data_IF_911075868810
#
_entry.id   IF_911075868810
#
_cell.length_a   1.000
_cell.length_b   1.000
_cell.length_c   1.000
_cell.angle_alpha   90.00
_cell.angle_beta   90.00
_cell.angle_gamma   90.00
#
_symmetry.space_group_name_H-M   'P 1'
#
loop_
_entity.id
_entity.type
_entity.pdbx_description
1 polymer ?
#
# COMPACT_ATOMS: atom_id res chain seq x y z
N UNK A 1 -9.99 0.40 9.14
CA UNK A 1 -10.19 1.43 10.04
C UNK A 1 -9.09 1.81 10.95
N UNK A 2 -8.70 3.07 9.55
CA UNK A 2 -7.68 3.62 9.84
C UNK A 2 -7.57 5.24 10.80
N UNK A 3 -6.89 4.99 12.15
CA UNK A 3 -7.86 6.72 12.92
C UNK A 3 -6.94 7.51 12.39
N UNK A 4 -7.50 8.76 12.47
CA UNK A 4 -6.25 10.11 11.64
C UNK A 4 -5.42 9.97 12.04
N UNK A 5 -4.16 10.61 11.23
CA UNK A 5 -2.71 10.70 11.65
C UNK A 5 -2.53 11.69 13.06
N UNK A 6 -3.59 12.35 13.23
CA UNK A 6 -4.04 13.25 14.53
C UNK A 6 -3.57 12.51 15.84
N UNK A 7 -4.83 11.11 15.74
CA UNK A 7 -4.68 10.22 17.00
C UNK A 7 -3.46 9.32 16.91
N UNK A 8 -2.64 9.34 15.68
CA UNK A 8 -1.63 8.07 15.48
C UNK A 8 -0.51 9.55 16.06
N UNK A 9 -0.45 10.13 15.92
CA UNK A 9 1.03 11.32 16.11
C UNK A 9 0.54 11.61 18.09
N UNK A 10 -0.54 12.12 18.08
CA UNK A 10 -0.65 11.90 19.74
C UNK A 10 -0.75 10.56 20.94
N UNK A 11 -1.30 9.57 19.57
CA UNK A 11 -0.62 7.63 20.36
C UNK A 11 1.11 7.86 20.69
N UNK A 12 1.50 8.10 19.26
CA UNK A 12 3.37 8.65 19.82
C UNK A 12 3.87 9.61 20.84
N UNK A 13 2.89 10.59 20.65
CA UNK A 13 3.65 11.87 21.86
C UNK A 13 2.97 11.09 23.17
N UNK A 14 2.56 10.15 23.60
CA UNK A 14 2.27 9.72 24.81
C UNK A 14 2.89 8.48 25.02
N UNK A 15 3.89 8.03 24.12
CA UNK A 15 4.62 6.79 24.12
C UNK A 15 5.75 7.55 24.87
N UNK A 16 6.23 7.84 26.32
CA UNK A 16 7.39 8.07 27.21
C UNK A 16 8.77 7.31 26.59
N UNK A 17 9.31 8.19 26.07
CA UNK A 17 10.56 7.41 24.76
C UNK A 17 11.73 7.35 26.38
N UNK A 18 12.50 6.35 26.55
CA UNK A 18 13.35 6.81 27.62
C UNK A 18 14.34 8.10 27.90
N UNK A 19 14.14 8.63 28.61
CA UNK A 19 15.13 10.10 28.85
C UNK A 19 16.36 9.91 28.97
N UNK A 20 16.82 8.94 28.07
CA UNK A 20 18.35 8.30 28.02
C UNK A 20 18.46 9.54 26.83
N UNK A 21 19.69 9.83 26.33
CA UNK A 21 19.87 10.60 25.26
C UNK A 21 20.51 8.95 24.51
N UNK A 22 20.19 8.77 23.53
CA UNK A 22 21.07 7.77 22.61
C UNK A 22 22.23 8.35 22.16
N UNK A 23 23.13 7.85 22.63
CA UNK A 23 24.35 7.98 22.18
C UNK A 23 24.37 8.15 20.40
N UNK A 24 24.86 9.43 20.21
CA UNK A 24 24.78 10.25 18.96
C UNK A 24 26.20 9.31 17.82
N UNK A 25 26.10 8.03 17.61
CA UNK A 25 26.27 7.15 16.79
C UNK A 25 25.42 5.98 16.42
N UNK A 26 24.24 6.49 16.45
CA UNK A 26 23.22 5.50 15.74
C UNK A 26 23.04 5.34 14.00
N UNK A 27 23.62 4.23 13.18
CA UNK A 27 22.86 3.98 12.25
C UNK A 27 21.58 4.18 12.24
N UNK A 28 20.88 5.15 12.06
CA UNK A 28 19.11 5.62 12.59
C UNK A 28 18.41 4.37 11.26
N UNK A 29 18.17 3.32 11.85
CA UNK A 29 17.05 2.14 11.03
C UNK A 29 16.80 3.06 9.83
N UNK A 30 15.99 2.96 9.13
CA UNK A 30 15.20 3.45 8.02
C UNK A 30 13.91 3.41 8.67
N UNK A 31 12.94 4.23 8.70
CA UNK A 31 11.43 4.26 9.63
C UNK A 31 10.92 4.49 8.16
N UNK A 32 9.42 4.24 7.59
CA UNK A 32 8.83 5.15 6.83
C UNK A 32 7.29 4.82 7.42
N UNK A 33 6.46 5.99 7.63
CA UNK A 33 4.74 6.32 7.22
C UNK A 33 4.06 5.82 6.70
N UNK A 34 2.70 5.31 6.81
CA UNK A 34 1.74 5.14 5.71
C UNK A 34 0.79 6.49 5.90
N UNK A 35 0.60 7.31 4.69
CA UNK A 35 -0.69 8.20 4.94
C UNK A 35 -1.75 7.83 4.00
N UNK A 36 -2.76 7.43 4.14
CA UNK A 36 -3.69 6.83 3.92
C UNK A 36 -4.79 8.42 2.90
N UNK A 37 -5.36 7.89 1.79
CA UNK A 37 -6.50 8.83 1.20
C UNK A 37 -7.52 9.34 2.14
N UNK A 38 -7.73 8.63 3.06
CA UNK A 38 -8.50 9.26 4.53
C UNK A 38 -7.73 10.44 4.77
N UNK A 39 -6.54 10.63 5.15
CA UNK A 39 -5.89 11.31 6.13
C UNK A 39 -5.82 12.54 4.88
N UNK A 40 -5.47 12.46 3.39
CA UNK A 40 -5.91 13.88 2.32
C UNK A 40 -7.38 14.50 2.42
N UNK A 41 -8.29 13.38 3.03
CA UNK A 41 -9.41 14.11 3.14
C UNK A 41 -9.78 15.26 3.92
N UNK A 42 -8.94 14.57 4.80
CA UNK A 42 -9.13 15.96 6.40
C UNK A 42 -8.01 17.49 5.68
N UNK A 43 -7.45 16.99 5.24
CA UNK A 43 -6.34 18.02 4.72
C UNK A 43 -6.44 18.58 3.24
N UNK A 44 -7.47 17.89 2.43
CA UNK A 44 -7.60 18.35 1.45
C UNK A 44 -8.88 19.08 0.72
N UNK A 45 -9.99 18.37 1.45
CA UNK A 45 -11.02 19.13 1.07
C UNK A 45 -11.89 20.38 1.14
N UNK A 46 -12.26 21.02 0.29
CA UNK A 46 -12.87 22.71 0.43
C UNK A 46 -11.19 23.33 0.78
N UNK A 47 -9.92 22.79 0.59
CA UNK A 47 -9.29 23.83 1.10
C UNK A 47 -8.43 24.55 -0.22
N UNK A 48 -8.08 25.69 -0.08
CA UNK A 48 -7.34 26.18 -1.19
C UNK A 48 -5.79 25.89 -0.92
N UNK A 49 -4.97 26.01 -2.34
CA UNK A 49 -3.76 25.55 -2.09
C UNK A 49 -2.92 25.57 -1.31
N UNK A 50 -2.57 27.38 -0.69
CA UNK A 50 -2.10 27.63 0.42
C UNK A 50 -2.37 27.12 1.63
N UNK A 51 -3.47 26.89 2.26
CA UNK A 51 -4.00 25.97 3.00
C UNK A 51 -3.79 24.22 3.44
N UNK A 52 -3.24 23.54 2.16
CA UNK A 52 -3.35 22.67 1.81
C UNK A 52 -1.77 21.97 2.00
N UNK A 53 -1.11 23.26 1.28
CA UNK A 53 0.48 23.61 1.78
C UNK A 53 0.44 23.54 2.80
N UNK A 54 0.05 24.39 4.12
CA UNK A 54 -0.13 24.40 4.99
C UNK A 54 -0.19 23.52 6.05
N UNK A 55 -0.83 22.71 5.70
CA UNK A 55 -1.40 21.60 6.45
C UNK A 55 -0.13 20.33 6.20
N UNK A 56 0.26 19.80 4.95
CA UNK A 56 1.34 18.83 4.44
C UNK A 56 2.49 19.40 5.36
N UNK A 57 2.99 20.52 5.45
CA UNK A 57 4.17 21.32 5.74
C UNK A 57 4.19 20.74 7.61
N UNK A 58 3.12 21.38 8.14
CA UNK A 58 2.78 20.93 9.47
C UNK A 58 2.85 19.34 9.80
N UNK A 59 2.25 18.12 9.15
CA UNK A 59 2.53 16.89 9.17
C UNK A 59 3.52 16.35 8.66
N UNK A 60 4.68 16.71 7.76
CA UNK A 60 5.96 16.51 7.60
C UNK A 60 6.96 16.81 8.74
N UNK A 61 6.69 17.72 9.55
CA UNK A 61 7.64 18.74 10.55
C UNK A 61 7.03 17.67 11.15
N UNK A 62 6.22 16.76 11.71
CA UNK A 62 5.87 15.86 12.91
C UNK A 62 6.27 14.60 12.64
N UNK A 63 6.19 14.66 11.20
CA UNK A 63 6.73 12.79 10.73
C UNK A 63 8.17 12.72 10.69
N UNK A 64 9.02 14.35 10.38
CA UNK A 64 11.18 14.21 10.76
C UNK A 64 10.75 14.23 11.98
N UNK A 65 10.05 14.96 12.89
CA UNK A 65 10.60 14.88 14.56
C UNK A 65 10.57 13.59 15.46
N UNK A 66 9.69 12.33 14.18
CA UNK A 66 10.03 11.40 14.95
C UNK A 66 10.81 10.30 14.38
N UNK A 67 11.86 10.71 13.64
CA UNK A 67 12.81 10.12 12.55
C UNK A 67 12.11 9.59 11.62
N UNK A 68 11.34 9.35 11.13
CA UNK A 68 11.24 9.25 9.91
C UNK A 68 11.65 9.46 8.73
N UNK A 69 11.86 8.45 7.68
CA UNK A 69 12.79 9.28 6.26
C UNK A 69 11.87 9.16 4.88
N UNK A 70 10.86 7.81 5.41
CA UNK A 70 10.16 7.74 3.91
C UNK A 70 9.04 8.13 4.49
N UNK A 71 8.19 8.39 3.20
CA UNK A 71 6.52 8.43 3.44
C UNK A 71 5.88 7.79 2.08
N UNK A 72 4.76 6.51 2.68
CA UNK A 72 3.93 5.90 1.47
C UNK A 72 2.88 6.75 1.47
N UNK A 73 2.74 7.73 0.54
CA UNK A 73 1.59 8.27 0.28
C UNK A 73 0.54 7.61 -0.79
N UNK A 74 -0.90 6.97 -0.33
CA UNK A 74 -2.21 6.39 -0.82
C UNK A 74 -2.15 7.53 -1.94
N UNK A 75 -1.76 7.76 -3.62
CA UNK A 75 -1.95 8.07 -4.17
C UNK A 75 -3.33 7.92 -5.57
N UNK A 76 -3.58 6.95 -5.23
CA UNK A 76 -4.49 5.72 -6.21
C UNK A 76 -5.01 4.65 -5.53
N UNK A 77 -6.24 5.16 -4.55
CA UNK A 77 -6.97 3.93 -3.54
C UNK A 77 -7.99 2.95 -4.33
N UNK A 78 -9.12 3.82 -5.17
CA UNK A 78 -9.93 3.02 -5.80
C UNK A 78 -10.45 3.47 -7.37
N UNK A 79 -9.25 3.02 -8.21
CA UNK A 79 -9.62 3.55 -9.40
C UNK A 79 -9.36 4.97 -9.51
N UNK A 80 -9.08 5.68 -8.59
CA UNK A 80 -8.81 7.12 -8.83
C UNK A 80 -7.43 8.20 -8.76
N UNK A 81 -7.25 8.93 -9.07
CA UNK A 81 -6.19 9.52 -8.35
C UNK A 81 -6.56 10.65 -7.83
N UNK A 82 -5.32 11.33 -6.84
CA UNK A 82 -4.84 12.61 -6.02
C UNK A 82 -3.42 13.20 -7.08
N UNK A 83 -3.55 13.03 -8.18
CA UNK A 83 -2.67 13.87 -9.15
C UNK A 83 -3.21 14.10 -10.39
N UNK A 84 -2.86 14.71 -11.10
CA UNK A 84 -3.44 15.07 -12.32
C UNK A 84 -3.13 13.47 -13.65
N UNK A 85 -4.22 12.91 -13.98
CA UNK A 85 -4.15 11.52 -14.53
C UNK A 85 -4.61 11.51 -15.87
N UNK A 86 -4.49 11.25 -16.86
CA UNK A 86 -4.56 10.76 -18.15
C UNK A 86 -6.08 9.41 -17.97
N UNK A 87 -5.43 8.80 -17.30
CA UNK A 87 -5.93 7.54 -16.90
C UNK A 87 -7.12 7.37 -15.62
N UNK A 88 -7.01 7.84 -15.08
CA UNK A 88 -7.71 7.68 -13.97
C UNK A 88 -8.31 9.09 -13.12
N UNK A 89 -9.59 9.03 -12.98
CA UNK A 89 -10.31 10.10 -12.22
C UNK A 89 -10.00 10.59 -11.02
N UNK A 90 -9.59 12.01 -10.61
CA UNK A 90 -9.43 12.67 -10.09
C UNK A 90 -10.20 12.22 -8.01
N UNK A 91 -9.40 11.77 -7.39
CA UNK A 91 -9.98 10.65 -5.73
C UNK A 91 -11.21 11.68 -5.42
N UNK A 92 -11.94 11.54 -4.94
CA UNK A 92 -13.38 11.95 -4.05
C UNK A 92 -12.94 12.98 -3.12
N UNK A 93 -11.77 13.19 -2.50
CA UNK A 93 -11.39 14.35 -1.35
C UNK A 93 -11.07 15.54 -2.35
N UNK A 94 -10.94 15.36 -3.42
CA UNK A 94 -11.04 16.38 -4.33
C UNK A 94 -11.93 17.07 -4.81
N UNK A 95 -11.99 18.44 -4.79
CA UNK A 95 -13.14 19.20 -5.16
C UNK A 95 -12.97 19.13 -6.85
N UNK A 96 -14.14 19.16 -7.44
CA UNK A 96 -14.25 19.72 -8.48
C UNK A 96 -13.79 21.21 -9.06
N UNK A 97 -13.17 21.83 -8.33
CA UNK A 97 -12.32 23.18 -8.35
C UNK A 97 -11.11 23.29 -7.76
N UNK A 98 -10.80 22.06 -7.59
CA UNK A 98 -9.40 22.00 -7.38
C UNK A 98 -8.52 22.20 -8.67
N UNK A 99 -8.04 23.88 -7.92
CA UNK A 99 -7.11 23.95 -9.57
C UNK A 99 -5.61 23.89 -8.75
N UNK A 100 -5.31 22.51 -8.12
CA UNK A 100 -3.78 22.55 -7.85
C UNK A 100 -3.39 21.27 -7.77
N UNK A 101 -2.05 20.43 -7.93
CA UNK A 101 -1.83 19.03 -8.30
C UNK A 101 -1.23 18.50 -6.71
N UNK A 102 -2.18 17.76 -5.75
CA UNK A 102 -2.06 17.65 -4.54
C UNK A 102 -1.13 16.69 -4.23
N UNK A 103 -0.13 16.11 -4.92
CA UNK A 103 0.59 15.07 -5.09
C UNK A 103 1.92 15.96 -5.28
N UNK A 104 1.66 16.88 -6.63
CA UNK A 104 3.02 17.96 -6.64
C UNK A 104 3.77 18.51 -5.00
N UNK A 105 2.36 19.02 -4.45
CA UNK A 105 2.73 20.08 -3.10
C UNK A 105 3.23 18.78 -2.32
N UNK A 106 2.66 18.02 -1.99
CA UNK A 106 3.09 16.50 -1.03
C UNK A 106 4.29 16.23 -1.67
N UNK A 107 5.12 16.07 -2.51
CA UNK A 107 6.52 15.98 -3.59
C UNK A 107 7.37 16.95 -2.69
N UNK A 108 6.96 18.42 -3.32
CA UNK A 108 7.83 19.25 -2.85
C UNK A 108 8.00 19.68 -1.32
N UNK A 109 6.91 19.42 -0.80
CA UNK A 109 7.68 19.54 0.36
C UNK A 109 8.29 17.99 1.95
N UNK A 110 7.71 17.11 0.85
CA UNK A 110 8.50 15.68 1.50
C UNK A 110 10.17 16.19 1.36
N UNK A 111 10.31 16.54 -0.29
CA UNK A 111 11.72 16.44 -0.38
C UNK A 111 12.37 17.91 0.45
N UNK A 112 11.50 18.94 0.91
CA UNK A 112 12.09 19.82 1.10
C UNK A 112 12.46 19.64 2.50
N UNK A 113 11.53 18.82 3.00
CA UNK A 113 11.89 18.32 4.37
C UNK A 113 12.74 16.94 4.42
N UNK A 114 13.20 16.24 3.34
CA UNK A 114 14.58 15.49 3.44
C UNK A 114 13.73 14.37 3.16
N UNK A 115 12.32 13.92 3.18
CA UNK A 115 11.86 12.97 3.50
C UNK A 115 11.62 12.22 1.68
N UNK A 116 12.15 11.00 1.70
CA UNK A 116 11.69 10.27 0.53
C UNK A 116 10.27 9.73 0.10
N UNK A 117 9.74 9.80 -0.93
CA UNK A 117 8.33 9.55 -1.39
C UNK A 117 7.99 8.30 -2.01
N UNK A 118 7.36 7.28 -1.49
CA UNK A 118 7.09 6.26 -2.60
C UNK A 118 5.12 6.61 -2.36
N UNK A 119 5.05 6.60 -4.36
CA UNK A 119 3.50 6.53 -4.30
C UNK A 119 2.90 5.03 -3.79
N UNK A 120 1.67 5.31 -3.32
CA UNK A 120 0.74 4.05 -2.52
C UNK A 120 -0.18 3.65 -4.01
N UNK A 121 -0.51 2.83 -4.33
CA UNK A 121 -1.41 2.67 -4.85
C UNK A 121 -1.73 1.05 -5.16
N UNK A 122 -3.29 1.46 -5.12
CA UNK A 122 -4.16 -0.05 -5.09
C UNK A 122 -4.02 -0.58 -6.77
N UNK A 123 -3.95 -1.31 -7.20
CA UNK A 123 -3.73 -1.29 -8.53
C UNK A 123 -5.00 -2.13 -9.47
N UNK A 124 -5.91 -2.91 -8.07
CA UNK A 124 -6.96 -3.54 -9.11
C UNK A 124 -8.84 -2.80 -8.21
N UNK A 125 -8.61 -2.50 -6.90
CA UNK A 125 -9.91 -1.76 -6.51
C UNK A 125 -10.16 -0.60 -7.53
N UNK A 126 -11.50 -0.61 -7.30
CA UNK A 126 -12.52 0.26 -8.08
C UNK A 126 -13.53 0.65 -7.22
N UNK A 127 -14.45 1.44 -7.92
CA UNK A 127 -15.31 2.35 -7.03
C UNK A 127 -16.40 1.35 -6.62
N UNK A 128 -17.57 1.65 -6.26
CA UNK A 128 -18.48 1.55 -5.93
C UNK A 128 -19.86 1.48 -7.06
N UNK A 129 -21.11 1.03 -6.69
CA UNK A 129 -21.82 1.33 -8.12
C UNK A 129 -22.02 2.83 -8.11
N UNK A 130 -22.47 3.24 -7.40
CA UNK A 130 -23.23 5.01 -7.42
C UNK A 130 -21.76 5.83 -7.78
N UNK A 131 -20.26 5.26 -7.46
CA UNK A 131 -19.33 6.08 -7.92
C UNK A 131 -18.90 5.81 -9.40
N UNK A 132 -19.20 4.91 -9.97
CA UNK A 132 -19.13 3.73 -11.50
C UNK A 132 -19.57 4.79 -12.07
N UNK A 133 -21.19 4.97 -12.15
CA UNK A 133 -21.65 5.47 -12.54
C UNK A 133 -21.72 6.84 -12.79
N UNK A 134 -21.09 7.71 -11.88
CA UNK A 134 -20.74 9.32 -12.01
C UNK A 134 -19.32 9.28 -12.85
N UNK A 135 -18.66 8.55 -12.86
CA UNK A 135 -16.81 8.56 -13.82
C UNK A 135 -17.13 9.35 -15.16
N UNK A 136 -16.35 10.24 -15.39
CA UNK A 136 -16.34 10.74 -16.20
C UNK A 136 -16.40 9.78 -17.32
N UNK A 137 -16.79 9.76 -18.73
CA UNK A 137 -16.95 8.90 -19.88
C UNK A 137 -15.41 8.66 -20.60
N UNK A 138 -14.28 9.84 -20.38
CA UNK A 138 -12.68 9.87 -21.13
C UNK A 138 -11.78 8.95 -20.10
N UNK A 139 -12.23 8.67 -19.28
CA UNK A 139 -12.09 7.61 -18.56
C UNK A 139 -11.89 5.45 -19.16
N UNK A 140 -11.07 5.10 -18.96
CA UNK A 140 -10.77 3.67 -19.77
C UNK A 140 -11.72 2.69 -18.82
N UNK A 141 -11.82 2.91 -17.52
CA UNK A 141 -12.64 2.43 -16.70
C UNK A 141 -14.03 2.43 -16.74
N UNK A 142 -14.55 3.84 -16.84
CA UNK A 142 -15.86 4.54 -17.36
C UNK A 142 -16.21 3.85 -18.26
N UNK A 143 -15.45 3.47 -19.52
CA UNK A 143 -15.77 3.36 -21.27
C UNK A 143 -16.01 1.21 -20.83
N UNK A 144 -15.19 0.75 -19.89
CA UNK A 144 -15.07 -0.97 -19.60
C UNK A 144 -16.58 -1.18 -18.81
N UNK A 145 -17.05 -0.16 -18.04
CA UNK A 145 -17.67 -0.03 -17.12
C UNK A 145 -19.22 0.06 -18.00
N UNK A 146 -19.59 0.92 -19.08
CA UNK A 146 -20.33 0.65 -19.89
C UNK A 146 -20.63 -0.21 -20.97
N UNK A 147 -19.35 -0.80 -21.09
CA UNK A 147 -19.75 -1.77 -22.15
C UNK A 147 -19.44 -3.42 -21.44
N UNK A 148 -20.94 -3.86 -22.25
CA UNK A 148 -21.53 -4.96 -21.42
C UNK A 148 -21.01 -6.01 -21.25
N UNK A 149 -20.01 -6.14 -22.54
CA UNK A 149 -18.87 -7.17 -22.72
C UNK A 149 -17.90 -7.64 -22.09
N UNK A 150 -17.64 -6.06 -21.08
CA UNK A 150 -16.13 -5.77 -20.71
C UNK A 150 -16.65 -5.79 -18.87
N UNK A 151 -17.94 -5.20 -18.40
CA UNK A 151 -18.23 -5.53 -17.62
C UNK A 151 -18.90 -6.74 -16.86
N UNK A 152 -18.39 -7.22 -15.78
CA UNK A 152 -18.41 -8.35 -15.55
C UNK A 152 -17.38 -9.36 -15.80
N UNK A 153 -16.19 -9.17 -16.94
CA UNK A 153 -15.62 -9.97 -17.07
C UNK A 153 -14.13 -8.95 -16.67
N UNK A 154 -13.61 -8.01 -17.35
CA UNK A 154 -12.55 -6.85 -16.90
C UNK A 154 -13.01 -6.01 -15.79
N UNK A 155 -13.83 -6.10 -15.41
CA UNK A 155 -14.66 -5.53 -14.08
C UNK A 155 -15.67 -6.58 -13.73
N UNK A 156 -15.40 -6.25 -12.52
CA UNK A 156 -15.86 -7.80 -11.94
C UNK A 156 -16.53 -7.13 -10.77
N UNK A 157 -18.23 -7.56 -10.14
CA UNK A 157 -17.87 -6.89 -8.98
C UNK A 157 -17.96 -7.44 -7.92
N UNK A 158 -17.51 -7.81 -6.64
CA UNK A 158 -17.19 -8.19 -5.23
C UNK A 158 -17.19 -7.31 -4.46
N UNK A 159 -18.32 -8.05 -3.69
CA UNK A 159 -18.76 -6.79 -2.50
C UNK A 159 -19.51 -6.02 -2.82
N UNK A 160 -18.82 -4.74 -2.12
CA UNK A 160 -20.02 -3.23 -2.20
C UNK A 160 -18.90 -2.69 -3.77
N UNK A 161 -18.06 -3.46 -4.15
CA UNK A 161 -17.18 -2.56 -5.19
C UNK A 161 -17.05 -3.19 -6.65
N UNK A 162 -16.31 -2.47 -7.40
CA UNK A 162 -15.28 -2.96 -8.67
C UNK A 162 -14.41 -3.47 -8.27
N UNK A 163 -13.85 -4.42 -8.96
CA UNK A 163 -12.52 -4.91 -9.18
C UNK A 163 -12.31 -5.12 -10.65
N UNK A 164 -10.82 -4.69 -10.93
CA UNK A 164 -10.30 -4.97 -12.16
C UNK A 164 -10.21 -6.53 -12.26
N UNK A 165 -10.21 -7.35 -13.19
CA UNK A 165 -9.71 -8.31 -13.55
C UNK A 165 -8.31 -8.86 -13.91
N UNK A 166 -7.45 -9.21 -13.09
CA UNK A 166 -6.18 -8.89 -13.59
C UNK A 166 -5.48 -10.36 -14.64
N UNK A 167 -6.51 -11.36 -14.84
CA UNK A 167 -6.44 -12.25 -16.08
C UNK A 167 -6.39 -11.71 -17.54
N UNK A 168 -6.57 -10.43 -17.99
CA UNK A 168 -6.84 -9.62 -19.18
C UNK A 168 -5.76 -8.86 -19.05
N UNK A 169 -5.46 -9.00 -20.63
CA UNK A 169 -3.49 -8.41 -20.86
C UNK A 169 -4.31 -6.68 -20.94
N UNK A 170 -4.65 -6.31 -21.37
CA UNK A 170 -5.45 -4.69 -21.16
C UNK A 170 -5.89 -4.27 -20.04
N UNK A 171 -6.36 -4.85 -19.25
CA UNK A 171 -6.05 -4.26 -17.58
C UNK A 171 -4.90 -4.12 -16.89
N UNK A 172 -4.08 -5.12 -17.57
CA UNK A 172 -2.65 -5.42 -17.15
C UNK A 172 -1.83 -3.85 -17.54
N UNK A 173 -2.11 -4.23 -18.92
CA UNK A 173 -1.49 -2.33 -19.55
C UNK A 173 -2.17 -1.25 -19.12
N UNK A 174 -3.48 -1.00 -18.94
CA UNK A 174 -3.59 -0.12 -18.23
C UNK A 174 -3.20 0.84 -16.56
N UNK A 175 -2.77 -0.47 -15.81
CA UNK A 175 -2.31 -0.18 -14.80
C UNK A 175 -0.75 -0.14 -14.95
N UNK A 176 0.11 -0.53 -15.90
CA UNK A 176 1.37 -0.30 -16.32
C UNK A 176 1.84 1.49 -16.92
N UNK A 177 0.59 1.22 -18.06
CA UNK A 177 0.08 3.04 -17.95
C UNK A 177 0.30 4.01 -17.37
N UNK A 178 -0.41 3.46 -16.10
CA UNK A 178 -0.84 4.63 -14.75
C UNK A 178 0.38 4.62 -14.21
N UNK A 179 1.05 3.34 -13.95
CA UNK A 179 2.35 3.90 -13.21
C UNK A 179 3.51 4.12 -14.15
N UNK A 180 3.46 4.44 -15.58
CA UNK A 180 4.36 5.14 -16.63
C UNK A 180 4.07 6.76 -16.29
N UNK A 181 2.81 7.37 -16.19
CA UNK A 181 2.64 8.18 -15.79
C UNK A 181 2.91 8.65 -15.13
N UNK A 182 2.31 8.54 -13.59
CA UNK A 182 3.22 8.76 -12.21
C UNK A 182 4.74 8.90 -12.18
N UNK A 183 5.59 7.74 -12.57
CA UNK A 183 7.26 7.98 -12.78
C UNK A 183 7.60 9.14 -13.68
N UNK A 184 6.84 8.93 -15.03
CA UNK A 184 6.93 10.02 -15.70
C UNK A 184 6.95 11.38 -15.23
N UNK A 185 5.82 12.21 -14.60
CA UNK A 185 5.46 13.08 -13.98
C UNK A 185 5.87 13.78 -13.35
N UNK A 186 6.25 12.58 -11.92
CA UNK A 186 6.49 12.60 -10.85
C UNK A 186 7.52 12.69 -10.42
N UNK A 187 8.73 12.99 -9.71
CA UNK A 187 9.91 13.19 -8.84
C UNK A 187 9.48 11.83 -7.59
N UNK A 188 9.06 10.73 -7.65
CA UNK A 188 8.73 9.85 -6.57
C UNK A 188 9.90 9.35 -6.46
N UNK A 189 10.36 8.75 -5.34
CA UNK A 189 11.72 7.99 -4.94
C UNK A 189 10.83 5.91 -5.01
N UNK A 190 9.65 6.22 -4.78
CA UNK A 190 9.24 4.64 -5.04
C UNK A 190 7.49 4.80 -5.48
N UNK A 191 7.42 3.18 -6.08
CA UNK A 191 5.80 3.10 -5.97
C UNK A 191 6.07 1.82 -5.31
N UNK A 192 4.34 1.70 -4.32
CA UNK A 192 4.16 0.78 -3.50
C UNK A 192 3.18 0.32 -4.21
N UNK A 193 2.82 -0.96 -3.82
CA UNK A 193 1.80 -1.47 -3.65
C UNK A 193 1.26 -2.28 -2.60
N UNK A 194 -0.29 -2.42 -2.08
CA UNK A 194 -0.48 -3.46 -0.70
C UNK A 194 -0.91 -4.96 -1.04
N UNK A 195 -2.11 -5.19 -0.19
CA UNK A 195 -2.11 -7.02 0.10
C UNK A 195 -3.62 -6.93 -1.05
N UNK A 196 -4.28 -6.02 -1.95
CA UNK A 196 -5.56 -5.95 -2.15
C UNK A 196 -5.42 -6.29 -3.74
N UNK A 197 -5.06 -7.87 -3.94
CA UNK A 197 -4.79 -8.34 -5.05
C UNK A 197 -6.38 -9.19 -5.50
N UNK A 198 -6.74 -10.74 -5.91
CA UNK A 198 -8.30 -11.11 -5.73
C UNK A 198 -8.57 -10.77 -4.36
N UNK A 199 -9.95 -10.18 -4.96
CA UNK A 199 -10.75 -9.74 -3.74
C UNK A 199 -11.48 -11.11 -2.93
N UNK A 200 -11.61 -12.06 -3.67
CA UNK A 200 -12.42 -13.34 -3.42
C UNK A 200 -11.66 -14.54 -3.93
N UNK A 201 -11.70 -15.84 -3.47
CA UNK A 201 -11.83 -17.05 -3.64
C UNK A 201 -12.81 -17.55 -4.70
N UNK A 202 -13.91 -16.50 -4.72
CA UNK A 202 -15.07 -17.30 -5.62
C UNK A 202 -14.71 -17.55 -6.75
N UNK A 203 -14.83 -18.72 -7.55
CA UNK A 203 -14.73 -18.98 -8.96
C UNK A 203 -15.33 -18.26 -10.13
N UNK A 204 -16.47 -18.08 -9.59
CA UNK A 204 -17.01 -17.14 -10.39
C UNK A 204 -16.44 -15.47 -10.96
N UNK A 205 -15.77 -15.16 -9.99
CA UNK A 205 -14.71 -13.74 -10.31
C UNK A 205 -14.47 -13.61 -11.87
N UNK A 206 -13.40 -14.66 -12.24
CA UNK A 206 -12.69 -14.91 -13.41
C UNK A 206 -13.08 -16.54 -13.77
N UNK A 207 -14.09 -17.11 -14.38
CA UNK A 207 -14.62 -17.92 -14.60
C UNK A 207 -14.51 -18.22 -16.14
N UNK A 208 -14.61 -16.79 -16.95
CA UNK A 208 -14.59 -16.99 -18.04
C UNK A 208 -13.61 -16.91 -18.30
N UNK A 209 -12.12 -15.99 -17.87
CA UNK A 209 -10.79 -16.17 -18.20
C UNK A 209 -10.09 -17.38 -17.95
N UNK A 210 -10.61 -18.36 -17.05
CA UNK A 210 -9.73 -19.33 -16.25
C UNK A 210 -10.06 -20.32 -17.44
N UNK A 211 -11.56 -20.49 -18.03
CA UNK A 211 -11.97 -21.42 -18.95
C UNK A 211 -11.34 -21.58 -20.17
N UNK A 212 -11.44 -20.19 -20.83
CA UNK A 212 -10.55 -19.28 -21.73
C UNK A 212 -8.97 -20.09 -21.78
N UNK A 213 -8.27 -20.12 -20.53
CA UNK A 213 -6.75 -20.29 -20.46
C UNK A 213 -6.38 -21.61 -20.47
N UNK A 214 -7.25 -22.54 -20.46
CA UNK A 214 -7.31 -24.33 -20.59
C UNK A 214 -6.57 -24.84 -19.17
N UNK A 215 -6.56 -23.87 -18.08
CA UNK A 215 -5.79 -24.20 -17.41
C UNK A 215 -6.25 -25.09 -16.05
N UNK A 216 -5.85 -25.95 -15.66
CA UNK A 216 -6.73 -27.34 -14.49
C UNK A 216 -6.59 -26.80 -13.07
N UNK A 217 -5.27 -25.84 -13.00
CA UNK A 217 -5.57 -25.67 -11.24
C UNK A 217 -5.71 -23.86 -11.49
N UNK A 218 -6.95 -23.49 -10.91
CA UNK A 218 -7.16 -21.99 -10.43
C UNK A 218 -5.83 -21.59 -9.92
N UNK A 219 -5.97 -21.90 -8.65
CA UNK A 219 -4.91 -21.53 -7.73
C UNK A 219 -3.63 -20.71 -8.21
N UNK A 220 -3.45 -21.70 -8.72
CA UNK A 220 -1.78 -21.63 -9.50
C UNK A 220 -1.95 -20.66 -10.66
N UNK A 221 -3.11 -20.77 -11.15
CA UNK A 221 -3.38 -19.79 -12.98
C UNK A 221 -3.25 -18.67 -11.42
N UNK A 222 -4.61 -17.90 -10.93
CA UNK A 222 -4.64 -16.88 -10.42
C UNK A 222 -3.38 -16.25 -9.77
N UNK A 223 -2.12 -17.17 -8.94
CA UNK A 223 -1.44 -16.43 -8.94
C UNK A 223 -0.23 -15.79 -10.12
N UNK A 224 -0.38 -16.94 -11.08
CA UNK A 224 0.00 -16.29 -11.81
C UNK A 224 -0.51 -15.10 -12.93
N UNK A 225 -1.48 -14.77 -12.59
CA UNK A 225 -2.15 -13.44 -13.18
C UNK A 225 -1.58 -12.03 -11.99
N UNK A 226 -1.64 -12.96 -11.00
CA UNK A 226 -1.19 -12.25 -9.89
C UNK A 226 0.67 -11.25 -10.31
N UNK A 227 1.74 -12.79 -10.58
CA UNK A 227 2.72 -12.15 -11.26
C UNK A 227 2.78 -11.83 -12.40
N UNK A 228 2.10 -11.66 -13.06
CA UNK A 228 2.02 -10.74 -14.34
C UNK A 228 1.65 -9.27 -13.76
N UNK A 229 0.20 -8.86 -13.31
CA UNK A 229 0.47 -7.99 -12.89
C UNK A 229 1.39 -7.09 -12.11
N UNK A 230 2.16 -7.56 -11.15
CA UNK A 230 3.33 -7.42 -10.71
C UNK A 230 4.41 -6.84 -11.42
N UNK A 231 4.94 -8.06 -11.87
CA UNK A 231 5.67 -7.77 -13.48
C UNK A 231 5.20 -6.75 -13.99
N UNK A 232 4.30 -6.46 -15.02
CA UNK A 232 3.94 -5.40 -15.61
C UNK A 232 4.37 -3.97 -14.63
N UNK A 233 4.13 -3.68 -13.62
CA UNK A 233 4.45 -2.60 -12.77
C UNK A 233 5.63 -2.90 -12.29
N UNK A 234 6.09 -3.61 -12.43
CA UNK A 234 7.98 -3.11 -12.15
C UNK A 234 8.50 -3.25 -13.25
N UNK A 235 7.92 -3.79 -14.41
CA UNK A 235 8.99 -3.38 -15.67
C UNK A 235 8.50 -2.02 -16.08
N UNK A 236 7.39 -0.95 -16.16
CA UNK A 236 6.87 0.11 -16.05
C UNK A 236 7.96 1.03 -15.25
N UNK A 237 8.13 0.67 -14.07
CA UNK A 237 8.82 1.55 -12.94
C UNK A 237 10.46 1.87 -13.68
N UNK A 238 10.95 0.06 -13.55
CA UNK A 238 12.39 0.61 -14.05
C UNK A 238 12.74 0.57 -15.38
N UNK A 239 11.54 0.52 -16.31
CA UNK A 239 11.73 1.40 -17.80
C UNK A 239 11.85 2.70 -17.83
N UNK A 240 10.87 3.34 -16.98
CA UNK A 240 10.61 4.61 -16.82
C UNK A 240 11.83 5.82 -16.07
N UNK A 241 12.08 4.76 -15.34
CA UNK A 241 13.12 5.38 -14.16
C UNK A 241 13.71 4.19 -13.07
N UNK A 242 14.62 3.46 -13.40
CA UNK A 242 15.10 2.11 -12.94
C UNK A 242 15.94 2.71 -11.26
N UNK A 243 15.92 3.86 -10.70
CA UNK A 243 16.41 4.75 -9.38
C UNK A 243 15.05 4.13 -8.47
N UNK A 244 13.83 4.66 -9.30
CA UNK A 244 12.53 4.64 -8.65
C UNK A 244 12.23 3.20 -7.89
N UNK A 245 12.70 2.73 -6.88
CA UNK A 245 11.89 1.65 -6.12
C UNK A 245 10.58 1.04 -6.12
N UNK A 246 10.42 -0.29 -6.66
CA UNK A 246 9.30 -0.60 -6.49
C UNK A 246 8.77 -1.14 -5.30
N UNK A 247 7.66 -1.58 -4.24
CA UNK A 247 7.61 -2.26 -3.70
C UNK A 247 6.34 -2.73 -3.44
N UNK A 248 6.31 -4.09 -2.49
CA UNK A 248 4.94 -4.92 -2.43
C UNK A 248 4.35 -5.33 -0.26
N UNK A 249 3.34 -4.15 -0.14
CA UNK A 249 3.28 -4.52 1.10
C UNK A 249 2.06 -5.94 1.04
N UNK A 250 2.23 -6.55 1.26
CA UNK A 250 1.52 -8.13 1.46
C UNK A 250 1.04 -8.58 2.71
N UNK A 251 0.33 -8.96 2.50
CA UNK A 251 -0.81 -9.56 4.31
C UNK A 251 0.78 -9.99 5.34
N UNK A 252 0.93 -10.24 6.57
CA UNK A 252 1.67 -10.58 7.21
C UNK A 252 1.47 -12.20 7.33
N UNK A 253 0.74 -13.36 7.14
CA UNK A 253 0.69 -14.14 7.02
C UNK A 253 0.58 -14.65 5.62
N UNK A 254 1.40 -16.22 5.40
CA UNK A 254 1.05 -17.23 3.83
C UNK A 254 -0.21 -17.06 3.51
N UNK A 255 -1.01 -17.55 4.69
CA UNK A 255 -2.52 -17.83 4.71
C UNK A 255 -3.59 -16.74 3.80
N UNK A 256 -2.92 -15.66 4.66
CA UNK A 256 -3.77 -14.34 4.12
C UNK A 256 -3.42 -14.06 2.44
N UNK A 257 -2.38 -14.03 2.13
CA UNK A 257 -1.74 -14.06 0.95
C UNK A 257 -2.01 -15.07 -0.08
N UNK A 258 -1.75 -16.28 0.57
CA UNK A 258 -2.92 -17.49 -0.31
C UNK A 258 -4.72 -17.04 -1.05
N UNK A 259 -5.46 -16.66 0.07
CA UNK A 259 -6.81 -16.30 -0.10
C UNK A 259 -6.36 -15.24 -1.47
N UNK A 260 -5.74 -14.44 -1.36
CA UNK A 260 -5.52 -13.47 -2.18
C UNK A 260 -4.78 -13.54 -3.24
N UNK A 261 -4.36 -15.33 -3.67
CA UNK A 261 -3.54 -15.55 -4.75
C UNK A 261 -2.40 -14.38 -5.17
N UNK A 262 -1.82 -13.93 -3.80
CA UNK A 262 -0.35 -13.32 -3.67
C UNK A 262 0.64 -13.85 -3.94
N UNK A 263 1.66 -13.83 -4.57
CA UNK A 263 2.72 -15.10 -4.84
C UNK A 263 4.11 -14.82 -4.05
N UNK A 264 3.60 -14.15 -3.11
CA UNK A 264 5.04 -13.11 -2.25
C UNK A 264 6.68 -14.48 -2.10
N UNK A 265 6.22 -15.95 -2.27
CA UNK A 265 7.56 -16.48 -2.57
C UNK A 265 8.28 -16.64 -3.70
N UNK A 266 7.39 -16.34 -4.06
CA UNK A 266 8.24 -15.95 -5.57
C UNK A 266 8.37 -14.63 -5.99
N UNK A 267 8.36 -13.63 -4.72
CA UNK A 267 8.37 -12.21 -5.40
C UNK A 267 9.67 -11.56 -4.32
N UNK A 268 9.80 -12.67 -3.38
CA UNK A 268 10.78 -12.52 -2.75
C UNK A 268 12.18 -13.60 -3.20
N UNK A 269 11.77 -14.07 -3.28
CA UNK A 269 13.04 -15.57 -3.67
C UNK A 269 13.50 -15.22 -5.38
N UNK A 270 12.90 -14.25 -5.88
CA UNK A 270 13.05 -14.08 -7.31
C UNK A 270 13.43 -12.72 -8.14
N UNK A 271 14.45 -12.00 -8.62
CA UNK A 271 14.45 -11.00 -9.18
C UNK A 271 13.34 -10.62 -10.29
N UNK A 272 13.08 -9.21 -10.16
CA UNK A 272 12.43 -8.99 -11.52
C UNK A 272 10.85 -8.92 -10.88
N UNK A 273 10.28 -8.60 -9.83
CA UNK A 273 8.99 -8.54 -9.19
C UNK A 273 9.14 -7.35 -8.13
N UNK A 274 10.20 -7.32 -7.19
CA UNK A 274 9.73 -5.48 -6.95
C UNK A 274 11.19 -5.58 -5.98
N UNK A 275 11.96 -4.29 -5.52
CA UNK A 275 13.01 -4.58 -4.81
C UNK A 275 13.13 -4.21 -3.42
N UNK A 276 11.63 -4.23 -2.97
CA UNK A 276 11.76 -4.49 -1.41
C UNK A 276 10.07 -5.35 -1.05
N UNK A 277 9.93 -6.05 -0.31
CA UNK A 277 8.76 -6.59 0.20
C UNK A 277 8.63 -6.13 1.68
N UNK A 278 7.12 -5.72 1.85
CA UNK A 278 7.10 -5.21 3.43
C UNK A 278 5.84 -5.64 4.32
N UNK A 279 5.69 -6.86 4.18
CA UNK A 279 4.55 -7.64 5.04
C UNK A 279 4.04 -6.39 6.27
N UNK A 280 2.57 -6.78 6.17
CA UNK A 280 1.90 -6.01 7.67
C UNK A 280 1.85 -6.94 8.65
N UNK A 281 2.76 -6.89 9.41
CA UNK A 281 3.04 -7.44 10.68
C UNK A 281 2.14 -7.23 11.57
N UNK A 282 1.09 -6.76 11.31
CA UNK A 282 0.07 -6.08 12.70
C UNK A 282 -0.22 -6.85 13.39
N UNK A 283 0.70 -7.50 14.23
CA UNK A 283 0.56 -8.78 15.68
C UNK A 283 1.39 -8.39 16.27
N UNK A 284 0.43 -8.35 17.83
CA UNK A 284 1.57 -8.41 19.24
C UNK A 284 2.60 -9.80 19.36
N UNK A 285 3.43 -9.40 20.24
CA UNK A 285 3.76 -10.95 20.75
C UNK A 285 3.27 -12.10 21.21
N UNK A 286 1.90 -11.67 21.90
CA UNK A 286 1.32 -12.89 22.13
C UNK A 286 0.43 -13.30 21.39
N UNK A 287 0.22 -12.80 20.41
CA UNK A 287 -0.84 -13.60 19.20
C UNK A 287 -0.56 -15.06 18.79
N UNK A 288 -2.05 -15.91 19.16
CA UNK A 288 -1.73 -16.88 19.32
C UNK A 288 -1.97 -17.68 17.75
N UNK A 289 -1.73 -16.92 17.06
CA UNK A 289 -1.91 -17.39 15.56
C UNK A 289 -0.53 -16.96 14.90
N UNK A 290 0.13 -15.84 14.72
CA UNK A 290 1.10 -15.13 14.54
C UNK A 290 1.90 -13.95 15.34
N UNK A 291 2.47 -14.61 16.31
CA UNK A 291 3.40 -13.77 17.09
C UNK A 291 4.43 -12.61 16.30
N UNK A 292 4.48 -11.96 16.71
CA UNK A 292 5.17 -10.83 15.55
C UNK A 292 6.89 -11.67 15.65
N UNK A 293 7.71 -12.23 16.52
CA UNK A 293 8.60 -12.21 16.67
C UNK A 293 8.70 -13.30 15.94
N UNK A 294 8.19 -14.75 15.48
CA UNK A 294 8.11 -15.73 14.72
C UNK A 294 7.85 -15.52 13.52
N UNK A 295 6.82 -14.74 13.02
CA UNK A 295 6.25 -14.05 12.07
C UNK A 295 7.09 -13.36 10.97
N UNK A 296 8.40 -12.15 11.84
CA UNK A 296 9.14 -11.68 11.31
C UNK A 296 10.42 -12.66 11.02
N UNK A 297 11.10 -13.55 12.11
CA UNK A 297 12.06 -14.81 11.39
C UNK A 297 11.52 -15.15 10.71
N UNK A 298 10.32 -15.46 10.16
CA UNK A 298 9.46 -16.43 9.10
C UNK A 298 10.03 -15.62 7.88
N UNK A 299 9.49 -14.11 7.79
CA UNK A 299 10.20 -13.46 6.22
C UNK A 299 11.31 -13.01 6.26
N UNK A 300 11.87 -12.89 7.58
CA UNK A 300 13.71 -13.20 7.23
C UNK A 300 13.95 -14.26 6.42
N UNK A 301 13.25 -15.54 6.44
CA UNK A 301 13.61 -16.75 5.84
C UNK A 301 12.76 -16.97 4.01
N UNK A 302 11.92 -16.13 4.35
CA UNK A 302 11.31 -16.21 2.53
C UNK A 302 11.96 -15.34 1.95
N UNK A 303 12.49 -14.43 2.44
CA UNK A 303 13.03 -13.27 1.15
C UNK A 303 14.91 -13.64 1.01
N UNK A 304 14.77 -14.56 0.11
CA UNK A 304 16.07 -14.83 -0.17
C UNK A 304 17.24 -14.00 -1.47
N UNK A 305 16.15 -13.60 -2.27
CA UNK A 305 16.69 -12.88 -3.73
C UNK A 305 17.67 -11.68 -3.14
N UNK A 306 18.64 -11.73 -3.55
CA UNK A 306 19.78 -10.61 -2.81
C UNK A 306 19.10 -9.26 -3.61
N UNK A 307 18.60 -9.09 -4.62
CA UNK A 307 18.20 -7.83 -5.51
C UNK A 307 16.59 -7.44 -4.64
N UNK A 308 16.41 -7.91 -3.46
CA UNK A 308 14.83 -7.87 -2.78
C UNK A 308 15.32 -7.41 -1.17
N UNK A 309 14.97 -6.42 -0.61
CA UNK A 309 15.05 -5.98 0.73
C UNK A 309 14.04 -6.45 1.67
N UNK A 310 13.96 -6.86 2.69
CA UNK A 310 12.58 -7.28 3.40
C UNK A 310 12.53 -5.54 4.32
N UNK A 311 11.56 -5.37 4.13
CA UNK A 311 11.10 -4.52 5.33
C UNK A 311 9.72 -4.87 5.92
N UNK A 312 9.66 -4.41 7.10
CA UNK A 312 8.54 -4.99 8.05
C UNK A 312 7.59 -3.93 8.40
N UNK A 313 6.37 -4.10 7.96
CA UNK A 313 5.29 -3.44 8.14
C UNK A 313 4.88 -3.76 9.96
N UNK A 314 4.55 -2.27 11.12
CA UNK A 314 4.15 -2.60 11.84
C UNK A 314 2.62 -1.63 12.46
N UNK A 315 1.96 -1.79 13.15
CA UNK A 315 1.16 -1.06 13.39
C UNK A 315 0.64 -0.60 14.76
N UNK A 316 0.84 1.23 14.80
CA UNK A 316 0.36 1.51 16.22
C UNK A 316 -1.07 1.94 16.24
N UNK A 317 -2.18 1.56 15.72
CA UNK A 317 -3.42 2.04 15.95
C UNK A 317 -4.02 1.21 16.88
N UNK A 318 -3.31 0.10 17.10
CA UNK A 318 -3.75 -1.20 17.68
C UNK A 318 -3.76 -0.68 19.38
N UNK A 319 -2.23 0.11 19.93
CA UNK A 319 -2.14 0.46 21.23
C UNK A 319 -3.50 1.34 21.80
N UNK A 320 -3.63 0.65 23.15
CA UNK A 320 -5.12 0.97 23.77
C UNK A 320 -6.17 -0.04 23.24
N UNK A 321 -6.30 -0.72 21.89
CA UNK A 321 -7.08 -1.33 21.73
C UNK A 321 -7.25 -3.13 21.86
N UNK A 322 -8.76 -3.30 22.06
CA UNK A 322 -8.39 -5.24 21.57
C UNK A 322 -7.88 -5.76 20.91
N UNK A 323 -7.52 -6.69 20.43
CA UNK A 323 -6.91 -7.62 19.22
C UNK A 323 -8.06 -8.73 18.90
N UNK A 324 -8.99 -8.55 18.88
CA UNK A 324 -10.12 -9.70 18.88
C UNK A 324 -9.56 -11.29 18.01
N UNK A 325 -8.79 -11.03 17.47
CA UNK A 325 -8.26 -11.85 16.48
C UNK A 325 -6.67 -12.50 16.71
N UNK A 326 -6.47 -11.91 18.15
CA UNK A 326 -5.07 -12.41 18.30
C UNK A 326 -5.44 -14.05 19.13
N UNK A 327 -6.65 -14.31 19.59
CA UNK A 327 -6.33 -15.49 20.51
C UNK A 327 -5.99 -14.94 21.99
N UNK A 328 -5.35 -15.75 22.85
CA UNK A 328 -5.39 -15.37 23.99
C UNK A 328 -4.64 -14.32 24.56
N UNK A 329 -3.45 -13.53 23.02
CA UNK A 329 -2.92 -12.11 23.06
C UNK A 329 -3.96 -11.25 22.95
N UNK A 330 -5.28 -11.13 22.65
CA UNK A 330 -6.14 -10.06 22.69
C UNK A 330 -6.05 -9.12 23.53
N UNK A 331 -5.75 -8.72 24.66
CA UNK A 331 -5.35 -7.75 25.36
C UNK A 331 -3.79 -7.38 25.37
N UNK A 332 -2.85 -7.73 24.83
CA UNK A 332 -1.61 -7.21 24.80
C UNK A 332 -1.56 -6.22 24.29
N UNK A 333 -2.10 -5.27 23.36
CA UNK A 333 -1.95 -4.21 23.27
C UNK A 333 -2.84 -2.89 24.18
N UNK A 334 -3.83 -3.03 25.10
CA UNK A 334 -3.97 -2.38 26.19
C UNK A 334 -3.35 -2.90 27.62
N UNK A 335 -2.70 -3.72 27.58
CA UNK A 335 -1.79 -3.68 29.01
C UNK A 335 -0.40 -3.59 29.06
N UNK A 336 -0.29 -3.70 27.43
CA UNK A 336 1.53 -3.21 27.40
C UNK A 336 1.58 -2.28 26.37
N UNK A 337 1.98 -0.86 26.95
CA UNK A 337 2.42 0.37 26.09
C UNK A 337 3.57 -0.05 25.46
N UNK A 338 4.42 -1.23 25.48
CA UNK A 338 5.57 -0.76 24.86
C UNK A 338 5.25 -1.89 23.68
N UNK A 339 4.36 -1.97 23.27
CA UNK A 339 4.58 -3.71 22.39
C UNK A 339 5.48 -2.88 20.97
N UNK A 340 4.93 -1.82 20.67
CA UNK A 340 5.82 -1.16 19.21
C UNK A 340 6.88 -0.97 19.66
N UNK A 341 7.53 -0.31 21.03
CA UNK A 341 9.19 -0.07 21.39
C UNK A 341 9.52 -1.54 21.10
N UNK A 342 8.95 -2.83 21.74
CA UNK A 342 9.82 -4.12 21.42
C UNK A 342 10.10 -4.72 20.13
N UNK A 343 9.04 -4.04 19.30
CA UNK A 343 8.97 -4.80 17.90
C UNK A 343 9.87 -4.09 17.45
N UNK A 344 10.27 -2.33 17.33
CA UNK A 344 11.44 -1.86 17.03
C UNK A 344 12.72 -2.43 17.23
N UNK A 345 12.59 -2.57 18.49
CA UNK A 345 14.18 -3.00 19.41
C UNK A 345 14.25 -4.09 19.02
N UNK A 346 13.22 -5.56 18.64
CA UNK A 346 13.83 -6.96 17.72
C UNK A 346 14.01 -6.63 16.48
N UNK A 347 13.32 -6.00 15.82
CA UNK A 347 13.60 -5.26 14.28
C UNK A 347 15.38 -5.08 14.02
N UNK A 348 15.68 -4.00 14.58
CA UNK A 348 16.65 -3.33 15.10
C UNK A 348 17.78 -4.52 15.03
N UNK A 349 17.21 -5.45 15.73
CA UNK A 349 19.12 -6.47 16.17
C UNK A 349 18.53 -8.14 15.15
N UNK A 350 17.73 -7.96 14.16
CA UNK A 350 17.16 -9.17 13.46
C UNK A 350 18.32 -8.53 11.85
N UNK A 351 19.44 -9.67 11.59
CA UNK A 351 19.49 -9.46 10.40
C UNK A 351 19.09 -9.40 8.99
N UNK A 352 19.17 -9.05 8.41
CA UNK A 352 18.47 -9.31 6.63
C UNK A 352 16.89 -8.13 6.46
N UNK A 353 17.05 -7.09 7.87
CA UNK A 353 15.90 -6.01 7.70
C UNK A 353 16.41 -5.09 7.67
#
# INVERSE_FOLDING_TARGET
>A
FCKNITENVQTIQHLHLPENPVSTASTAFPCGMWFTAMDYAEILTGKSEAEFRAAVQERFQQVQALGIQTVFLQVRAFADAYYTSTYYMPGLSMSADCSFDPLQIMLTEAHQSGLSVHAWVNPLRCQTDAQMEQMPEQYPISQWYADETKRGTWLVKSGDRWWLNPAYPEVRQLIADGVTELVTQYEIDGVQIDDYFYPTTDASFDAAAFAESGASDRSAWRKEQCNRIVQAMYNAVKQTNPKVLFGISPQGTLSGNEKQSADVQTWGQTAGYCDYLLPQLYFGFQNSTAPFAETAAFWAEQVTCPDVSLWIGICTYKIGQQDTWAGDGMTEWQTDSQVVSKELELLCNMDGI
#
